data_IF_080020987030
#
_entry.id   IF_080020987030
#
_cell.length_a   1.000
_cell.length_b   1.000
_cell.length_c   1.000
_cell.angle_alpha   90.00
_cell.angle_beta   90.00
_cell.angle_gamma   90.00
#
_symmetry.space_group_name_H-M   'P 1'
#
loop_
_entity.id
_entity.type
_entity.pdbx_description
1 polymer ?
#
# COMPACT_ATOMS: atom_id res chain seq x y z
N UNK A 1 -64.66 50.00 -26.53
CA UNK A 1 -65.30 48.98 -26.90
C UNK A 1 -64.93 47.87 -27.13
N UNK A 2 -64.87 46.65 -26.31
CA UNK A 2 -64.76 45.23 -26.42
C UNK A 2 -62.72 45.14 -26.58
N UNK A 3 -62.39 43.82 -26.03
CA UNK A 3 -62.10 42.95 -25.07
C UNK A 3 -61.28 42.27 -25.33
N UNK A 4 -60.50 41.22 -23.93
CA UNK A 4 -59.35 40.49 -24.21
C UNK A 4 -59.45 39.63 -25.37
N UNK A 5 -58.29 38.48 -25.23
CA UNK A 5 -58.26 37.42 -24.62
C UNK A 5 -56.91 36.91 -25.39
N UNK A 6 -55.58 36.10 -25.20
CA UNK A 6 -54.94 35.12 -25.00
C UNK A 6 -53.49 35.11 -26.08
N UNK A 7 -52.54 34.64 -25.79
CA UNK A 7 -51.89 33.75 -24.93
C UNK A 7 -50.63 32.85 -25.53
N UNK A 8 -49.63 32.68 -25.34
CA UNK A 8 -48.33 31.74 -25.73
C UNK A 8 -47.45 32.21 -27.25
N UNK A 9 -46.72 31.90 -27.15
CA UNK A 9 -45.41 30.86 -26.26
C UNK A 9 -44.17 31.67 -26.35
N UNK A 10 -43.47 31.28 -25.07
CA UNK A 10 -42.23 31.32 -24.60
C UNK A 10 -41.73 30.27 -24.89
N UNK A 11 -41.37 29.41 -25.98
CA UNK A 11 -41.43 27.83 -25.84
C UNK A 11 -39.62 27.66 -26.36
N UNK A 12 -38.84 27.88 -26.83
CA UNK A 12 -37.51 27.82 -27.23
C UNK A 12 -36.49 28.38 -26.31
N UNK A 13 -35.93 27.71 -25.29
CA UNK A 13 -34.66 27.72 -24.57
C UNK A 13 -34.28 27.05 -23.00
N UNK A 14 -35.13 25.61 -23.11
CA UNK A 14 -35.06 25.08 -21.89
C UNK A 14 -34.67 23.56 -22.34
N UNK A 15 -34.22 23.09 -23.74
CA UNK A 15 -34.17 21.93 -23.33
C UNK A 15 -33.02 21.36 -23.65
N UNK A 16 -31.58 22.22 -24.30
CA UNK A 16 -29.74 22.78 -24.34
C UNK A 16 -29.29 22.20 -22.85
N UNK A 17 -30.25 23.08 -22.00
CA UNK A 17 -29.03 23.71 -20.75
C UNK A 17 -29.25 22.50 -19.97
N UNK A 18 -30.14 21.57 -19.57
CA UNK A 18 -30.43 20.51 -18.67
C UNK A 18 -29.87 19.08 -18.93
N UNK A 19 -29.63 19.05 -20.15
CA UNK A 19 -28.77 17.96 -20.39
C UNK A 19 -27.17 17.85 -20.22
N UNK A 20 -26.63 19.32 -20.98
CA UNK A 20 -25.47 19.81 -20.43
C UNK A 20 -25.09 19.48 -18.87
N UNK A 21 -26.22 20.06 -17.94
CA UNK A 21 -25.60 19.92 -16.71
C UNK A 21 -25.77 18.50 -16.31
N UNK A 22 -26.15 17.45 -16.80
CA UNK A 22 -26.46 15.83 -16.57
C UNK A 22 -25.30 15.41 -16.95
N UNK A 23 -25.05 15.90 -17.83
CA UNK A 23 -23.46 15.31 -18.70
C UNK A 23 -22.18 15.89 -17.81
N UNK A 24 -22.55 17.20 -17.69
CA UNK A 24 -21.56 17.88 -16.44
C UNK A 24 -21.33 16.96 -14.85
N UNK A 25 -22.67 16.61 -15.05
CA UNK A 25 -22.71 16.17 -13.41
C UNK A 25 -22.04 14.11 -13.84
N UNK A 26 -22.02 13.58 -14.80
CA UNK A 26 -21.68 12.36 -15.04
C UNK A 26 -20.17 12.47 -15.46
N UNK A 27 -19.57 13.68 -16.13
CA UNK A 27 -18.14 14.19 -15.92
C UNK A 27 -17.21 13.82 -14.78
N UNK A 28 -18.21 14.88 -13.66
CA UNK A 28 -17.58 15.10 -12.39
C UNK A 28 -17.58 13.75 -11.25
N UNK A 29 -18.40 13.09 -11.44
CA UNK A 29 -18.69 12.01 -10.90
C UNK A 29 -17.58 10.44 -11.78
N UNK A 30 -17.21 10.59 -12.65
CA UNK A 30 -16.07 9.84 -12.67
C UNK A 30 -14.88 10.23 -13.05
N UNK A 31 -15.05 11.82 -13.00
CA UNK A 31 -13.32 11.98 -13.59
C UNK A 31 -12.67 12.61 -11.88
N UNK A 32 -13.42 12.57 -10.79
CA UNK A 32 -12.43 12.75 -9.53
C UNK A 32 -12.41 11.06 -8.78
N UNK A 33 -12.87 10.17 -9.03
CA UNK A 33 -12.26 8.96 -8.44
C UNK A 33 -11.04 8.66 -9.29
N UNK A 34 -10.83 8.91 -10.50
CA UNK A 34 -9.19 8.62 -10.88
C UNK A 34 -8.31 9.45 -10.26
N UNK A 35 -8.72 10.54 -10.56
CA UNK A 35 -7.70 11.53 -9.49
C UNK A 35 -7.62 11.58 -7.95
N UNK A 36 -8.53 11.08 -7.28
CA UNK A 36 -8.34 10.24 -6.65
C UNK A 36 -7.79 8.75 -6.00
N UNK A 37 -7.75 8.27 -7.22
CA UNK A 37 -6.92 6.72 -7.44
C UNK A 37 -5.36 6.77 -7.32
N UNK A 38 -5.48 8.09 -8.11
CA UNK A 38 -3.77 8.32 -8.36
C UNK A 38 -3.06 9.37 -7.01
N UNK A 39 -3.71 8.97 -6.10
CA UNK A 39 -2.74 9.57 -4.43
C UNK A 39 -2.51 8.21 -3.92
N UNK A 40 -1.08 8.30 -3.97
CA UNK A 40 -0.45 7.14 -2.93
C UNK A 40 -0.83 6.79 -1.78
N UNK A 41 -1.51 5.23 -1.80
CA UNK A 41 -1.93 4.65 -1.10
C UNK A 41 -1.04 4.58 0.76
N UNK A 42 0.13 4.95 0.37
CA UNK A 42 0.80 5.60 1.28
C UNK A 42 0.81 6.73 2.15
N UNK A 43 0.05 7.63 0.96
CA UNK A 43 0.27 9.28 1.47
C UNK A 43 -1.21 9.00 1.82
N UNK A 44 -1.83 8.79 1.36
CA UNK A 44 -3.41 8.51 2.41
C UNK A 44 -3.45 8.01 3.93
N UNK A 45 -3.00 6.85 4.08
CA UNK A 45 -2.63 6.21 5.18
C UNK A 45 -1.47 7.23 5.93
N UNK A 46 -0.74 7.74 5.15
CA UNK A 46 0.41 8.90 6.23
C UNK A 46 -0.76 9.99 7.18
N UNK A 47 -1.36 10.41 6.21
CA UNK A 47 -1.97 11.45 6.26
C UNK A 47 -3.34 11.14 7.53
N UNK A 48 -3.80 9.66 7.56
CA UNK A 48 -5.03 9.31 8.74
C UNK A 48 -3.94 9.03 9.85
N UNK A 49 -2.78 8.65 9.79
CA UNK A 49 -1.95 7.95 10.61
C UNK A 49 -1.63 9.30 11.62
N UNK A 50 -1.49 10.50 11.05
CA UNK A 50 -0.89 11.39 11.70
C UNK A 50 -1.82 12.45 12.09
N UNK A 51 -3.10 12.24 11.13
CA UNK A 51 -4.28 13.26 11.62
C UNK A 51 -5.28 12.22 13.22
N UNK A 52 -4.86 11.08 13.45
CA UNK A 52 -5.68 10.05 14.42
C UNK A 52 -5.06 10.52 15.92
N UNK A 53 -6.16 11.18 16.71
CA UNK A 53 -5.60 11.07 18.02
C UNK A 53 -5.18 10.05 18.96
N UNK A 54 -5.00 9.16 18.25
CA UNK A 54 -4.26 7.78 18.61
C UNK A 54 -2.23 7.60 18.10
N UNK A 55 -2.25 8.79 17.21
CA UNK A 55 -0.95 8.64 16.52
C UNK A 55 0.44 8.43 17.55
N UNK A 56 0.26 8.99 18.68
CA UNK A 56 1.96 8.66 19.70
C UNK A 56 2.02 7.32 20.04
N UNK A 57 0.88 6.21 20.10
CA UNK A 57 0.78 5.17 20.47
C UNK A 57 1.13 4.16 19.06
N UNK A 58 0.67 4.72 18.07
CA UNK A 58 0.98 3.69 16.79
C UNK A 58 2.43 3.90 15.86
N UNK A 59 3.34 5.10 16.20
CA UNK A 59 4.06 5.77 15.31
C UNK A 59 5.35 5.44 16.52
N UNK A 60 6.41 4.96 15.70
CA UNK A 60 8.11 4.25 16.29
C UNK A 60 8.83 5.17 15.45
N UNK A 61 9.40 6.34 15.93
CA UNK A 61 10.17 7.07 15.91
C UNK A 61 11.71 6.78 15.15
N UNK A 62 11.97 5.28 15.36
CA UNK A 62 13.24 4.70 14.48
C UNK A 62 12.59 4.48 13.03
N UNK A 63 11.54 4.26 13.19
CA UNK A 63 10.88 3.97 11.92
C UNK A 63 10.55 5.12 10.42
N UNK A 64 11.14 4.30 9.45
CA UNK A 64 10.41 5.50 8.27
C UNK A 64 8.79 5.36 8.04
N UNK A 65 8.45 6.42 7.35
CA UNK A 65 6.68 6.83 7.21
C UNK A 65 6.16 5.60 6.41
N UNK A 66 6.67 4.65 5.63
CA UNK A 66 6.68 3.46 5.22
C UNK A 66 6.40 2.42 5.95
N UNK A 67 7.60 2.09 6.56
CA UNK A 67 7.67 1.14 7.48
C UNK A 67 6.52 1.18 8.91
N UNK A 68 6.08 2.64 9.13
CA UNK A 68 5.25 2.63 10.26
C UNK A 68 4.10 2.27 9.39
N UNK A 69 3.59 2.45 8.71
CA UNK A 69 2.41 2.05 7.70
C UNK A 69 2.39 0.71 7.93
N UNK A 70 3.27 -0.24 7.49
CA UNK A 70 3.61 -1.31 7.45
C UNK A 70 3.71 -1.89 8.31
N UNK A 71 4.14 -1.96 9.25
CA UNK A 71 4.20 -1.97 10.89
C UNK A 71 2.68 -2.08 11.58
N UNK A 72 1.72 -1.09 10.85
CA UNK A 72 0.59 -0.62 11.46
C UNK A 72 -0.39 -1.67 10.50
N UNK A 73 -0.29 -2.10 9.33
CA UNK A 73 -0.98 -2.86 8.80
C UNK A 73 -0.48 -4.87 9.47
N UNK A 74 1.01 -4.73 9.78
CA UNK A 74 0.35 -6.03 10.37
C UNK A 74 0.54 -6.34 11.79
N UNK A 75 0.11 -5.25 12.99
CA UNK A 75 -0.28 -4.48 14.24
C UNK A 75 -2.03 -5.27 13.78
N UNK A 76 -2.39 -5.08 13.03
CA UNK A 76 -4.14 -5.02 13.16
C UNK A 76 -4.55 -6.56 12.53
N UNK A 77 -3.90 -7.63 11.49
CA UNK A 77 -3.71 -8.53 11.51
C UNK A 77 -3.25 -9.42 12.69
N UNK A 78 -2.47 -8.99 13.21
CA UNK A 78 -1.96 -9.66 14.67
C UNK A 78 -2.96 -9.27 15.82
N UNK A 79 -3.81 -8.29 15.64
CA UNK A 79 -5.22 -8.04 16.46
C UNK A 79 -4.06 -7.61 17.61
N UNK A 80 -3.06 -6.41 17.80
CA UNK A 80 -2.92 -5.90 18.42
C UNK A 80 -2.00 -4.97 18.05
N UNK A 81 -1.69 -3.69 19.12
CA UNK A 81 -0.92 -2.06 18.65
C UNK A 81 0.99 -2.82 18.21
N UNK A 82 1.21 -1.17 17.48
CA UNK A 82 2.32 -1.28 17.40
C UNK A 82 3.09 -0.86 18.10
N UNK A 83 2.91 -0.52 19.58
CA UNK A 83 3.42 -0.83 20.45
C UNK A 83 3.95 -1.72 21.29
N UNK A 84 2.74 -2.45 21.29
CA UNK A 84 2.80 -3.75 21.79
C UNK A 84 4.04 -4.75 21.37
N UNK A 85 3.67 -4.68 19.71
CA UNK A 85 4.56 -5.31 18.75
C UNK A 85 5.93 -5.04 19.28
N UNK A 86 6.03 -4.12 19.16
CA UNK A 86 7.83 -2.86 19.87
C UNK A 86 8.31 -3.58 21.11
N UNK A 87 7.43 -3.58 22.10
CA UNK A 87 7.84 -4.33 23.49
C UNK A 87 7.67 -5.79 23.61
N UNK A 88 7.42 -6.15 22.34
CA UNK A 88 7.51 -7.96 22.36
C UNK A 88 8.57 -8.39 21.74
N UNK A 89 8.70 -7.59 20.61
CA UNK A 89 10.42 -7.51 20.22
C UNK A 89 11.59 -7.50 21.07
N UNK A 90 11.15 -5.90 21.77
CA UNK A 90 12.47 -5.63 22.07
C UNK A 90 12.71 -6.74 23.61
N UNK A 91 11.12 -7.33 24.55
CA UNK A 91 11.65 -8.76 24.81
C UNK A 91 12.08 -9.76 24.81
N UNK A 92 11.67 -10.16 23.33
CA UNK A 92 12.30 -11.27 22.97
C UNK A 92 13.41 -11.39 21.96
N UNK A 93 13.78 -10.20 21.32
CA UNK A 93 15.20 -10.42 20.73
C UNK A 93 16.41 -10.50 21.55
N UNK A 94 17.41 -10.74 21.10
CA UNK A 94 18.69 -10.76 21.71
C UNK A 94 19.30 -9.09 21.61
N UNK A 95 20.33 -8.32 21.99
CA UNK A 95 21.23 -7.57 22.41
C UNK A 95 21.87 -6.98 21.00
N UNK A 96 22.24 -8.21 20.49
CA UNK A 96 22.81 -7.72 19.25
C UNK A 96 22.08 -7.66 17.72
N UNK A 97 20.67 -8.59 18.24
CA UNK A 97 20.05 -7.87 16.90
C UNK A 97 18.86 -6.75 17.34
N UNK A 98 18.82 -6.00 18.39
CA UNK A 98 18.52 -4.73 19.14
C UNK A 98 19.39 -3.65 18.50
N UNK A 99 20.66 -4.09 17.98
CA UNK A 99 21.69 -2.66 18.05
C UNK A 99 20.96 -1.74 17.25
N UNK A 100 21.23 -0.05 17.20
CA UNK A 100 20.77 0.98 16.72
C UNK A 100 21.03 1.12 15.29
N UNK A 101 21.72 0.82 14.49
CA UNK A 101 21.98 0.42 12.99
C UNK A 101 21.29 -0.72 12.18
N UNK A 102 20.25 -1.65 12.84
CA UNK A 102 19.75 -2.57 12.68
C UNK A 102 18.17 -2.86 12.99
N UNK A 103 18.44 -2.12 14.40
CA UNK A 103 16.76 -2.16 14.41
C UNK A 103 15.83 -2.04 13.98
N UNK A 104 15.54 -0.66 13.35
CA UNK A 104 14.23 -0.60 12.75
C UNK A 104 14.31 -1.37 11.26
N UNK A 105 15.07 -2.37 10.66
CA UNK A 105 15.75 -3.80 10.19
C UNK A 105 14.57 -4.77 10.61
N UNK A 106 15.49 -5.12 11.79
CA UNK A 106 15.05 -6.28 12.65
C UNK A 106 13.36 -6.26 13.09
N UNK A 107 13.39 -4.92 13.49
CA UNK A 107 11.90 -4.86 13.94
C UNK A 107 10.39 -4.78 12.79
N UNK A 108 10.78 -4.06 11.81
CA UNK A 108 10.16 -4.34 10.40
C UNK A 108 9.79 -5.80 10.00
N UNK A 109 11.51 -6.46 10.13
CA UNK A 109 11.06 -7.76 9.76
C UNK A 109 10.24 -8.59 10.86
N UNK A 110 10.22 -8.61 12.20
CA UNK A 110 9.86 -9.24 13.02
C UNK A 110 8.13 -9.41 12.45
N UNK A 111 7.57 -7.98 12.71
CA UNK A 111 6.26 -7.75 12.53
C UNK A 111 6.11 -8.35 11.49
N UNK A 112 6.48 -8.43 9.75
CA UNK A 112 6.26 -8.61 8.68
C UNK A 112 6.44 -10.12 8.66
N UNK A 113 7.14 -11.35 9.18
CA UNK A 113 7.08 -12.55 9.19
C UNK A 113 5.65 -13.14 10.15
N UNK A 114 5.62 -12.86 11.55
CA UNK A 114 4.46 -12.90 11.87
C UNK A 114 3.35 -12.83 11.42
N UNK A 115 2.95 -11.49 10.70
CA UNK A 115 1.71 -11.35 9.85
C UNK A 115 1.69 -12.03 8.89
N UNK A 116 3.04 -12.64 8.09
CA UNK A 116 2.95 -13.22 6.99
C UNK A 116 2.34 -14.63 7.32
N UNK A 117 2.43 -15.29 8.41
CA UNK A 117 2.73 -16.83 9.16
C UNK A 117 1.20 -16.83 9.53
N UNK A 118 0.26 -15.65 10.06
CA UNK A 118 -0.98 -15.55 10.44
C UNK A 118 -1.73 -15.66 8.73
N UNK A 119 -1.47 -14.85 7.84
CA UNK A 119 -2.37 -14.43 7.03
C UNK A 119 -2.29 -15.91 5.79
N UNK A 120 -1.43 -16.51 5.67
CA UNK A 120 -0.79 -17.28 4.40
C UNK A 120 -1.87 -19.17 5.48
N UNK A 121 -2.28 -18.53 6.77
CA UNK A 121 -3.11 -20.03 6.91
C UNK A 121 -4.58 -19.69 6.19
N UNK A 122 -5.05 -18.83 5.42
CA UNK A 122 -6.06 -18.74 4.65
C UNK A 122 -5.90 -18.91 3.33
N UNK A 123 -6.83 -20.34 2.98
CA UNK A 123 -6.78 -20.70 1.70
C UNK A 123 -7.11 -19.81 0.60
N UNK A 124 -5.96 -19.82 -0.57
CA UNK A 124 -6.73 -19.00 -1.85
C UNK A 124 -6.09 -17.02 -1.10
N UNK A 125 -4.67 -17.00 -0.30
CA UNK A 125 -4.56 -16.13 0.48
C UNK A 125 -3.85 -15.22 -1.30
N UNK A 126 -3.45 -15.86 -2.40
CA UNK A 126 -2.67 -15.69 -3.39
C UNK A 126 -3.60 -14.51 -4.25
N UNK A 127 -5.54 -15.67 -4.39
CA UNK A 127 -5.90 -14.45 -4.92
C UNK A 127 -6.53 -13.16 -4.07
N UNK A 128 -5.79 -12.93 -2.64
CA UNK A 128 -6.72 -11.79 -2.48
C UNK A 128 -5.25 -10.48 -2.84
N UNK A 129 -5.72 -9.71 -3.57
CA UNK A 129 -5.01 -8.47 -3.96
C UNK A 129 -4.61 -7.73 -2.40
N UNK A 130 -5.72 -7.60 -1.50
CA UNK A 130 -5.26 -7.07 -0.51
C UNK A 130 -3.84 -7.59 0.15
N UNK A 131 -3.59 -9.32 0.28
CA UNK A 131 -2.24 -10.00 0.60
C UNK A 131 -1.13 -9.79 -0.58
N UNK A 132 -1.02 -9.73 -2.01
CA UNK A 132 -0.36 -9.32 -2.88
C UNK A 132 -0.26 -7.96 -2.73
N UNK A 133 -0.59 -7.30 -2.06
CA UNK A 133 0.18 -5.75 -1.95
C UNK A 133 0.44 -5.67 -0.97
N UNK A 134 0.08 -5.82 0.21
CA UNK A 134 0.71 -5.85 1.78
C UNK A 134 2.10 -6.64 1.55
N UNK A 135 2.73 -7.73 0.90
CA UNK A 135 3.73 -8.18 0.43
C UNK A 135 4.33 -7.85 -0.13
N UNK A 136 4.28 -7.57 -1.15
CA UNK A 136 5.06 -6.10 -2.04
C UNK A 136 5.30 -4.80 -0.65
N UNK A 137 4.38 -4.19 -0.62
CA UNK A 137 5.10 -2.99 0.99
C UNK A 137 5.61 -3.34 1.51
N UNK A 138 5.45 -4.45 1.82
CA UNK A 138 6.34 -4.92 3.04
C UNK A 138 8.27 -4.95 2.27
N UNK A 139 8.26 -4.94 1.32
CA UNK A 139 9.28 -5.30 0.15
C UNK A 139 9.92 -3.59 0.03
N UNK A 140 9.16 -2.63 -0.16
CA UNK A 140 9.22 -1.38 -0.11
C UNK A 140 9.14 -1.06 1.20
N UNK A 141 8.43 -1.15 2.19
CA UNK A 141 9.45 -0.55 3.24
C UNK A 141 10.74 -1.12 3.96
N UNK A 142 11.19 -2.33 3.44
CA UNK A 142 12.68 -3.14 3.31
C UNK A 142 13.77 -2.33 3.39
N UNK A 143 13.33 -1.86 1.91
CA UNK A 143 14.51 -1.13 1.09
C UNK A 143 15.10 0.49 2.05
N UNK A 144 13.96 0.90 2.63
CA UNK A 144 14.02 2.10 3.84
C UNK A 144 13.33 2.11 4.79
N UNK A 145 14.04 1.47 5.94
CA UNK A 145 12.91 0.58 7.17
C UNK A 145 13.35 1.72 8.10
N UNK A 146 14.18 2.32 8.13
CA UNK A 146 14.74 3.16 9.13
C UNK A 146 14.53 5.00 8.65
N UNK A 147 14.15 5.85 9.89
CA UNK A 147 13.82 7.36 9.46
C UNK A 147 15.19 8.13 8.81
N UNK A 148 16.33 7.62 9.31
CA UNK A 148 17.59 8.06 9.00
C UNK A 148 17.88 7.36 7.19
N UNK A 149 17.15 6.46 6.60
CA UNK A 149 17.57 5.55 5.41
C UNK A 149 16.85 6.91 4.51
N UNK A 150 17.42 6.63 3.53
CA UNK A 150 17.28 7.81 2.40
C UNK A 150 15.87 7.34 1.43
N UNK A 151 14.78 8.32 1.92
CA UNK A 151 13.72 8.10 1.06
C UNK A 151 13.32 7.11 -0.26
N UNK A 152 12.50 6.40 -0.34
CA UNK A 152 12.57 6.11 -1.67
C UNK A 152 11.50 7.20 -1.90
N UNK A 153 12.03 7.81 -3.22
CA UNK A 153 11.44 8.89 -3.60
C UNK A 153 10.30 8.92 -4.44
N UNK A 154 9.61 9.82 -3.99
CA UNK A 154 8.32 10.04 -4.94
C UNK A 154 7.55 8.89 -4.75
N UNK A 155 6.42 9.11 -3.67
CA UNK A 155 5.36 7.48 -3.63
C UNK A 155 3.88 7.71 -4.62
N UNK A 156 4.25 6.93 -5.37
CA UNK A 156 3.90 6.05 -6.24
C UNK A 156 3.97 5.68 -7.26
N UNK A 157 4.17 5.80 -8.52
CA UNK A 157 5.28 5.34 -9.74
C UNK A 157 6.46 4.70 -9.98
N UNK A 158 7.06 5.20 -8.89
CA UNK A 158 9.00 4.68 -8.73
C UNK A 158 9.01 3.91 -7.62
N UNK A 159 7.78 3.57 -6.95
CA UNK A 159 8.42 2.52 -5.77
C UNK A 159 9.03 0.96 -6.40
N UNK A 160 9.83 0.48 -5.95
CA UNK A 160 10.06 -0.28 -6.52
C UNK A 160 11.42 -1.45 -5.89
N UNK A 161 11.43 -2.38 -6.13
CA UNK A 161 12.02 -3.45 -4.89
C UNK A 161 12.97 -4.06 -5.44
N UNK A 162 14.26 -3.74 -4.88
CA UNK A 162 15.09 -4.58 -5.01
C UNK A 162 15.77 -5.78 -4.58
N UNK A 163 17.05 -6.87 -5.18
CA UNK A 163 16.67 -8.31 -4.73
C UNK A 163 16.69 -8.39 -3.44
N UNK A 164 17.81 -7.86 -2.64
CA UNK A 164 17.45 -8.23 -1.39
C UNK A 164 16.25 -7.90 -0.30
N UNK A 165 15.63 -7.06 -0.99
CA UNK A 165 14.33 -6.63 -0.42
C UNK A 165 13.28 -7.91 -0.61
N UNK A 166 13.39 -7.80 -1.99
CA UNK A 166 12.49 -9.36 -2.55
C UNK A 166 13.23 -10.80 -1.70
N UNK A 167 14.29 -10.99 -2.11
CA UNK A 167 14.61 -12.29 -1.62
C UNK A 167 15.05 -12.12 0.05
N UNK A 168 14.72 -11.27 0.71
CA UNK A 168 14.42 -11.34 2.33
C UNK A 168 12.77 -11.50 2.79
N UNK A 169 11.91 -10.71 2.52
CA UNK A 169 10.75 -11.24 2.20
C UNK A 169 9.73 -12.18 1.37
N UNK A 170 10.21 -12.40 0.42
CA UNK A 170 9.38 -13.47 -0.74
C UNK A 170 9.34 -14.94 0.02
N UNK A 171 10.38 -15.23 0.38
CA UNK A 171 10.43 -16.54 1.00
C UNK A 171 10.06 -16.85 2.06
N UNK A 172 9.27 -16.03 2.94
CA UNK A 172 8.48 -15.92 3.99
C UNK A 172 7.25 -16.59 3.63
N UNK A 173 6.49 -16.54 2.20
CA UNK A 173 6.08 -17.25 1.88
C UNK A 173 6.04 -18.15 0.99
N UNK A 174 6.54 -19.56 1.13
CA UNK A 174 6.69 -20.42 0.58
C UNK A 174 6.67 -20.60 -1.15
N UNK A 175 5.25 -20.64 -1.34
CA UNK A 175 4.57 -20.54 -2.48
C UNK A 175 4.88 -19.73 -3.64
N UNK A 176 5.32 -18.09 -2.88
CA UNK A 176 5.85 -17.21 -3.99
C UNK A 176 7.22 -17.40 -4.28
N UNK A 177 8.33 -17.51 -3.08
CA UNK A 177 9.62 -17.97 -3.92
C UNK A 177 10.20 -19.09 -2.53
N UNK A 178 11.45 -19.56 -2.84
CA UNK A 178 11.68 -20.39 -1.92
C UNK A 178 13.53 -19.66 -1.95
N UNK A 179 14.26 -19.72 -1.20
CA UNK A 179 15.80 -19.22 -1.10
C UNK A 179 16.47 -19.87 -1.87
N UNK A 180 15.88 -21.11 -2.49
CA UNK A 180 17.36 -21.62 -3.72
C UNK A 180 16.72 -21.30 -4.97
N UNK A 181 15.83 -20.17 -5.31
CA UNK A 181 15.35 -19.82 -6.78
C UNK A 181 15.25 -18.50 -6.29
N UNK A 182 14.91 -17.73 -5.64
CA UNK A 182 14.43 -16.55 -5.67
C UNK A 182 15.61 -15.36 -6.58
N UNK A 183 16.96 -15.63 -6.18
CA UNK A 183 17.26 -14.73 -6.89
C UNK A 183 17.17 -14.90 -8.78
N UNK A 184 17.34 -16.29 -9.01
CA UNK A 184 17.15 -16.28 -10.28
C UNK A 184 15.25 -16.01 -10.58
N UNK A 185 14.69 -16.00 -10.15
CA UNK A 185 13.14 -15.98 -10.25
C UNK A 185 13.09 -14.16 -10.48
N UNK A 186 13.80 -13.48 -9.50
CA UNK A 186 13.43 -11.99 -9.37
C UNK A 186 14.42 -11.32 -10.73
N UNK A 187 15.74 -12.30 -10.99
CA UNK A 187 15.98 -11.62 -12.66
C UNK A 187 14.82 -12.05 -13.63
N UNK A 188 14.37 -12.95 -13.62
CA UNK A 188 13.25 -12.96 -14.18
C UNK A 188 12.44 -12.37 -14.40
N UNK A 189 11.58 -11.86 -12.77
CA UNK A 189 10.44 -10.70 -13.00
C UNK A 189 10.84 -9.69 -13.16
N UNK A 190 12.43 -9.14 -13.36
CA UNK A 190 12.96 -7.97 -13.39
C UNK A 190 13.74 -7.56 -14.76
N UNK A 191 13.90 -8.72 -15.88
CA UNK A 191 14.59 -8.58 -17.07
C UNK A 191 14.35 -6.90 -17.62
N UNK A 192 12.68 -6.69 -17.99
CA UNK A 192 12.94 -5.68 -18.26
C UNK A 192 12.42 -4.31 -17.70
N UNK A 193 12.64 -4.06 -16.51
CA UNK A 193 12.71 -3.05 -15.57
C UNK A 193 14.16 -2.59 -14.92
N UNK A 194 14.59 -2.89 -15.72
CA UNK A 194 16.43 -2.59 -14.98
C UNK A 194 16.69 -3.30 -14.08
N UNK A 195 16.26 -4.40 -13.31
CA UNK A 195 17.05 -4.97 -12.32
C UNK A 195 15.88 -4.41 -11.00
N UNK A 196 15.20 -3.38 -11.10
CA UNK A 196 13.72 -3.40 -9.89
C UNK A 196 12.45 -4.07 -10.20
N UNK A 197 11.74 -4.76 -8.96
CA UNK A 197 10.53 -4.99 -8.96
C UNK A 197 9.69 -4.22 -8.74
N UNK A 198 8.22 -4.30 -9.63
CA UNK A 198 7.23 -3.05 -9.54
C UNK A 198 6.06 -3.45 -9.77
N UNK A 199 5.42 -2.94 -8.62
CA UNK A 199 4.28 -3.96 -8.17
C UNK A 199 3.15 -4.70 -9.38
N UNK A 200 2.86 -3.79 -10.83
CA UNK A 200 1.98 -4.59 -11.67
C UNK A 200 2.71 -5.74 -12.13
N UNK A 201 4.19 -6.05 -11.84
CA UNK A 201 4.77 -7.41 -12.50
C UNK A 201 4.73 -8.37 -11.64
N UNK A 202 4.71 -8.24 -9.82
CA UNK A 202 4.43 -8.63 -9.07
C UNK A 202 3.51 -9.15 -8.79
N UNK A 203 2.42 -8.28 -8.99
CA UNK A 203 0.67 -8.38 -8.98
C UNK A 203 0.42 -9.51 -10.61
N UNK A 204 0.82 -9.48 -11.04
CA UNK A 204 0.70 -10.64 -12.28
C UNK A 204 1.09 -11.83 -11.93
N UNK A 205 2.88 -11.75 -11.26
CA UNK A 205 3.43 -13.29 -11.40
C UNK A 205 2.54 -14.05 -10.18
N UNK A 206 2.33 -13.24 -8.93
CA UNK A 206 1.84 -13.90 -7.74
C UNK A 206 0.10 -14.48 -8.28
N UNK A 207 -0.70 -14.09 -9.34
CA UNK A 207 -2.24 -13.98 -9.82
C UNK A 207 -1.67 -15.42 -10.50
N UNK A 208 -0.74 -15.81 -11.31
CA UNK A 208 -0.09 -16.51 -11.58
C UNK A 208 -0.02 -18.00 -11.04
N UNK A 209 0.13 -17.68 -9.76
CA UNK A 209 0.68 -18.84 -9.21
C UNK A 209 -0.60 -19.52 -8.03
N UNK A 210 -2.07 -18.71 -8.65
CA UNK A 210 -3.19 -19.76 -8.47
C UNK A 210 -3.61 -20.61 -9.24
#
# INVERSE_FOLDING_TARGET
MLIFVTGTARFEMAVANKTMNLLESLVKEGSFKWLLSKRSTFAEEFEELERSPSAGRNWIPELSPVANIVVRRCSKILETSSSELQESFNTEASDSIKHKSRYARNFLEYCCFRALALSTRVMGHLADKKFRRLTFDMMVAWEAPATSSQSPVNLDDDLSVGVEAFSRIAPAVPIIANVIICENLFEVLTISTGGRLRFPVYDKYLNALE
#
